data_IF_799258566820
#
_entry.id   IF_799258566820
#
_cell.length_a   1.000
_cell.length_b   1.000
_cell.length_c   1.000
_cell.angle_alpha   90.00
_cell.angle_beta   90.00
_cell.angle_gamma   90.00
#
_symmetry.space_group_name_H-M   'P 1'
#
loop_
_entity.id
_entity.type
_entity.pdbx_description
1 polymer ?
#
# COMPACT_ATOMS: atom_id res chain seq x y z
N UNK A 1 -31.42 10.02 59.32
CA UNK A 1 -32.24 9.41 58.41
C UNK A 1 -31.94 10.39 57.25
N UNK A 2 -30.64 10.31 57.10
CA UNK A 2 -30.12 11.57 56.09
C UNK A 2 -31.42 11.23 54.40
N UNK A 3 -31.89 12.39 54.35
CA UNK A 3 -32.82 12.79 53.15
C UNK A 3 -31.87 12.54 51.99
N UNK A 4 -31.38 11.56 50.94
CA UNK A 4 -30.72 11.91 49.88
C UNK A 4 -31.12 12.87 48.72
N UNK A 5 -30.66 14.18 48.97
CA UNK A 5 -31.02 14.94 48.18
C UNK A 5 -30.38 14.60 46.37
N UNK A 6 -30.88 14.08 46.27
CA UNK A 6 -29.91 13.63 44.28
C UNK A 6 -31.23 15.10 43.99
N UNK A 7 -30.09 15.27 43.76
CA UNK A 7 -29.59 16.64 42.22
C UNK A 7 -30.81 16.14 40.76
N UNK A 8 -31.71 17.22 40.95
CA UNK A 8 -32.80 16.40 39.78
C UNK A 8 -31.95 17.04 38.69
N UNK A 9 -32.44 16.46 37.43
CA UNK A 9 -31.89 16.94 36.19
C UNK A 9 -31.70 18.45 35.39
N UNK A 10 -32.73 19.04 35.78
CA UNK A 10 -33.10 20.19 35.35
C UNK A 10 -32.01 21.27 36.46
N UNK A 11 -31.60 21.12 37.79
CA UNK A 11 -30.58 21.72 38.00
C UNK A 11 -29.26 21.05 38.01
N UNK A 12 -28.92 20.00 37.37
CA UNK A 12 -28.18 20.00 36.14
C UNK A 12 -27.51 20.24 35.05
N UNK A 13 -28.33 20.67 34.35
CA UNK A 13 -28.58 21.14 33.33
C UNK A 13 -28.46 22.69 33.46
N UNK A 14 -28.47 23.25 34.40
CA UNK A 14 -28.11 25.18 35.10
C UNK A 14 -27.16 24.90 35.30
N UNK A 15 -26.44 23.91 36.16
CA UNK A 15 -25.25 24.22 36.66
C UNK A 15 -24.11 23.60 35.78
N UNK A 16 -24.58 23.59 34.21
CA UNK A 16 -23.86 23.27 33.43
C UNK A 16 -22.92 24.41 32.64
N UNK A 17 -24.10 25.68 32.92
CA UNK A 17 -24.09 27.08 32.10
C UNK A 17 -23.75 27.97 33.28
N UNK A 18 -23.42 27.73 34.80
CA UNK A 18 -23.15 28.08 35.81
C UNK A 18 -22.04 28.75 36.06
N UNK A 19 -21.63 30.15 36.24
CA UNK A 19 -20.79 30.69 36.36
C UNK A 19 -19.14 29.88 36.32
N UNK A 20 -19.52 28.97 37.76
CA UNK A 20 -18.17 27.96 38.31
C UNK A 20 -17.78 26.92 37.00
N UNK A 21 -19.01 26.60 36.09
CA UNK A 21 -18.86 25.54 35.14
C UNK A 21 -18.18 25.73 34.22
N UNK A 22 -19.28 26.61 33.42
CA UNK A 22 -19.41 27.46 31.75
C UNK A 22 -18.34 26.95 31.12
N UNK A 23 -16.72 27.36 31.46
CA UNK A 23 -15.75 27.11 30.80
C UNK A 23 -15.22 25.86 30.79
N UNK A 24 -15.25 25.15 32.01
CA UNK A 24 -14.98 23.12 31.58
C UNK A 24 -15.95 22.58 31.03
N UNK A 25 -17.77 22.89 30.68
CA UNK A 25 -18.50 22.97 30.06
C UNK A 25 -18.21 22.85 28.51
N UNK A 26 -17.10 24.20 27.99
CA UNK A 26 -17.04 24.47 26.94
C UNK A 26 -15.67 23.76 26.17
N UNK A 27 -14.83 23.09 27.16
CA UNK A 27 -13.59 22.52 27.24
C UNK A 27 -13.85 20.69 27.32
N UNK A 28 -15.06 20.56 28.03
CA UNK A 28 -15.32 19.32 27.54
C UNK A 28 -16.27 19.15 26.31
N UNK A 29 -17.04 19.80 25.89
CA UNK A 29 -17.75 19.90 24.28
C UNK A 29 -17.30 20.22 23.69
N UNK A 30 -16.02 20.99 23.40
CA UNK A 30 -14.36 20.46 22.51
C UNK A 30 -13.84 19.36 22.46
N UNK A 31 -13.80 18.89 23.84
CA UNK A 31 -12.85 17.89 23.82
C UNK A 31 -13.71 16.44 23.30
N UNK A 32 -15.39 16.91 23.62
CA UNK A 32 -15.95 15.47 22.61
C UNK A 32 -16.49 15.98 21.23
N UNK A 33 -16.05 16.75 20.78
CA UNK A 33 -15.82 17.36 19.15
C UNK A 33 -14.73 17.06 18.50
N UNK A 34 -13.81 16.97 19.11
CA UNK A 34 -12.61 16.35 18.79
C UNK A 34 -12.39 15.00 18.56
N UNK A 35 -13.16 14.38 19.66
CA UNK A 35 -12.50 13.12 19.62
C UNK A 35 -14.10 12.32 18.55
N UNK A 36 -15.35 13.01 18.48
CA UNK A 36 -15.88 12.57 17.79
C UNK A 36 -15.57 12.37 16.30
N UNK A 37 -14.86 13.98 15.44
CA UNK A 37 -14.51 14.07 14.51
C UNK A 37 -12.97 13.41 14.17
N UNK A 38 -12.19 12.34 15.03
CA UNK A 38 -11.28 11.53 15.12
C UNK A 38 -11.99 10.21 14.58
N UNK A 39 -13.21 9.75 15.50
CA UNK A 39 -13.96 9.05 15.33
C UNK A 39 -14.46 8.55 13.86
N UNK A 40 -15.21 9.67 12.87
CA UNK A 40 -15.64 10.17 11.55
C UNK A 40 -14.44 9.87 10.59
N UNK A 41 -13.23 10.46 10.96
CA UNK A 41 -11.92 9.88 10.83
C UNK A 41 -11.30 9.01 10.19
N UNK A 42 -11.79 8.30 10.94
CA UNK A 42 -11.09 6.78 10.92
C UNK A 42 -12.70 5.90 10.04
N UNK A 43 -13.61 6.18 9.97
CA UNK A 43 -14.66 6.06 9.12
C UNK A 43 -14.52 5.87 7.80
N UNK A 44 -14.24 7.46 7.49
CA UNK A 44 -13.41 7.77 6.17
C UNK A 44 -12.81 7.28 5.47
N UNK A 45 -11.35 6.88 6.65
CA UNK A 45 -10.49 5.72 6.27
C UNK A 45 -10.98 4.69 5.82
N UNK A 46 -11.73 4.11 6.65
CA UNK A 46 -11.89 2.70 6.35
C UNK A 46 -12.93 2.18 5.40
N UNK A 47 -13.30 3.11 5.07
CA UNK A 47 -14.65 3.60 3.67
C UNK A 47 -13.37 3.92 2.15
N UNK A 48 -12.51 4.63 2.35
CA UNK A 48 -11.22 4.47 1.34
C UNK A 48 -10.76 3.38 1.19
N UNK A 49 -10.02 2.27 2.41
CA UNK A 49 -9.61 0.91 2.30
C UNK A 49 -10.25 0.31 1.53
N UNK A 50 -11.62 0.28 1.34
CA UNK A 50 -12.55 -0.78 1.17
C UNK A 50 -12.95 -0.33 -0.22
N UNK A 51 -12.96 0.63 -0.61
CA UNK A 51 -12.99 1.30 -2.34
C UNK A 51 -11.87 0.56 -2.94
N UNK A 52 -10.29 1.30 -2.21
CA UNK A 52 -9.05 0.44 -3.11
C UNK A 52 -9.25 -0.85 -3.33
N UNK A 53 -9.66 -2.23 -1.95
CA UNK A 53 -9.58 -2.96 -2.02
C UNK A 53 -10.53 -3.57 -2.92
N UNK A 54 -12.10 -3.16 -2.86
CA UNK A 54 -13.16 -3.45 -3.94
C UNK A 54 -12.43 -3.48 -5.41
N UNK A 55 -11.93 -1.89 -5.95
CA UNK A 55 -11.27 -1.97 -7.09
C UNK A 55 -9.54 -2.75 -7.18
N UNK A 56 -8.76 -2.80 -6.57
CA UNK A 56 -7.67 -4.47 -6.74
C UNK A 56 -8.44 -5.71 -6.79
N UNK A 57 -9.71 -5.78 -5.81
CA UNK A 57 -10.37 -7.27 -6.14
C UNK A 57 -10.94 -7.12 -7.58
N UNK A 58 -11.50 -6.43 -8.41
CA UNK A 58 -12.12 -5.97 -9.46
C UNK A 58 -10.85 -6.38 -10.73
N UNK A 59 -9.69 -5.57 -10.20
CA UNK A 59 -9.13 -6.11 -11.62
C UNK A 59 -7.85 -7.50 -11.40
N UNK A 60 -8.10 -8.19 -10.20
CA UNK A 60 -7.74 -9.22 -10.27
C UNK A 60 -8.61 -10.63 -10.48
N UNK A 61 -10.20 -10.03 -10.52
CA UNK A 61 -10.78 -10.65 -10.86
C UNK A 61 -11.69 -10.53 -12.44
N UNK A 62 -10.64 -9.93 -13.01
CA UNK A 62 -10.95 -9.77 -14.07
C UNK A 62 -10.23 -10.08 -15.56
N UNK A 63 -10.84 -10.54 -16.60
CA UNK A 63 -10.19 -11.62 -17.36
C UNK A 63 -8.76 -10.99 -18.06
N UNK A 64 -7.72 -11.95 -18.10
CA UNK A 64 -6.42 -11.42 -18.69
C UNK A 64 -6.65 -11.04 -19.93
N UNK A 65 -5.38 -9.75 -19.58
CA UNK A 65 -4.98 -8.59 -20.87
C UNK A 65 -4.34 -9.41 -21.79
N UNK A 66 -3.98 -9.48 -22.78
CA UNK A 66 -3.21 -9.74 -23.87
C UNK A 66 -2.46 -8.63 -24.29
N UNK A 67 -1.39 -8.31 -23.95
CA UNK A 67 -0.62 -7.20 -24.56
C UNK A 67 -0.21 -7.22 -26.13
N UNK A 68 -1.40 -6.36 -26.78
CA UNK A 68 -0.78 -6.32 -28.37
C UNK A 68 0.04 -5.31 -28.53
N UNK A 69 0.62 -5.27 -29.97
CA UNK A 69 1.20 -4.21 -30.58
C UNK A 69 0.28 -2.55 -30.51
N UNK A 70 0.37 -1.74 -29.73
CA UNK A 70 0.08 -0.74 -29.77
C UNK A 70 -1.27 -0.23 -29.08
N UNK A 71 -1.36 -1.61 -27.88
CA UNK A 71 -1.98 -1.16 -26.87
C UNK A 71 -1.76 0.25 -26.04
N UNK A 72 -2.75 1.13 -25.33
CA UNK A 72 -1.95 2.48 -25.57
C UNK A 72 -1.52 2.23 -23.82
N UNK A 73 -0.36 3.03 -23.29
CA UNK A 73 -0.08 3.03 -22.25
C UNK A 73 -1.35 3.48 -21.32
N UNK A 74 -1.97 4.95 -21.59
CA UNK A 74 -3.02 5.29 -20.44
C UNK A 74 -4.04 3.79 -20.13
N UNK A 75 -3.87 3.02 -20.87
CA UNK A 75 -4.98 1.05 -20.64
C UNK A 75 -3.97 0.77 -19.56
N UNK A 76 -2.93 1.18 -19.70
CA UNK A 76 -2.10 0.33 -18.78
C UNK A 76 -1.58 0.91 -17.27
N UNK A 77 -1.95 1.94 -17.02
CA UNK A 77 -2.21 3.39 -15.69
C UNK A 77 -3.18 2.29 -15.37
N UNK A 78 -4.55 2.68 -14.85
CA UNK A 78 -5.69 1.66 -14.47
C UNK A 78 -5.42 0.58 -14.63
N UNK A 79 -4.76 -0.66 -15.01
CA UNK A 79 -4.73 -2.22 -14.34
C UNK A 79 -3.98 -2.54 -14.03
N UNK A 80 -3.48 -1.96 -12.37
CA UNK A 80 -2.53 -2.23 -11.22
C UNK A 80 -3.13 -3.83 -11.13
N UNK A 81 -2.96 -4.72 -10.66
CA UNK A 81 -3.35 -5.81 -9.93
C UNK A 81 -4.19 -6.54 -11.11
N UNK A 82 -4.14 -6.20 -12.59
CA UNK A 82 -4.61 -7.80 -13.59
C UNK A 82 -3.84 -8.46 -14.09
N UNK A 83 -3.98 -9.64 -14.24
CA UNK A 83 -3.52 -9.95 -14.86
C UNK A 83 -3.13 -10.31 -15.95
N UNK A 84 -2.24 -10.02 -16.94
CA UNK A 84 -1.54 -9.77 -18.16
C UNK A 84 -0.48 -10.45 -18.55
N UNK A 85 -0.96 -11.40 -20.12
CA UNK A 85 0.04 -11.98 -20.96
C UNK A 85 1.26 -11.44 -21.57
N UNK A 86 2.08 -11.38 -21.74
CA UNK A 86 3.14 -10.94 -22.86
C UNK A 86 3.64 -11.92 -23.75
N UNK A 87 4.09 -11.40 -24.79
CA UNK A 87 4.94 -12.40 -25.70
C UNK A 87 6.01 -11.59 -26.34
N UNK A 88 7.03 -12.16 -26.26
CA UNK A 88 8.64 -11.42 -26.58
C UNK A 88 9.92 -12.36 -26.13
N UNK A 89 10.67 -11.48 -26.50
CA UNK A 89 12.18 -11.60 -25.94
C UNK A 89 12.55 -11.41 -24.81
N UNK A 90 13.49 -11.74 -23.75
CA UNK A 90 14.25 -10.98 -23.14
C UNK A 90 15.56 -10.14 -23.52
N UNK A 91 15.30 -8.54 -23.03
CA UNK A 91 16.74 -8.17 -23.25
C UNK A 91 17.81 -8.38 -22.08
N UNK A 92 18.51 -9.58 -22.38
CA UNK A 92 19.85 -10.28 -21.37
C UNK A 92 20.60 -9.66 -20.80
N UNK A 93 20.90 -8.28 -21.94
CA UNK A 93 21.77 -7.55 -21.81
C UNK A 93 21.46 -5.74 -20.43
N UNK A 94 20.06 -5.82 -20.89
CA UNK A 94 19.31 -5.00 -19.60
C UNK A 94 18.62 -5.29 -18.65
N UNK A 95 19.56 -6.37 -18.02
CA UNK A 95 18.83 -7.19 -16.88
C UNK A 95 19.48 -6.78 -15.62
N UNK A 96 18.50 -6.67 -14.44
CA UNK A 96 19.05 -5.82 -13.44
C UNK A 96 18.38 -6.72 -12.23
N UNK A 97 18.93 -6.49 -10.42
CA UNK A 97 18.32 -6.75 -9.78
C UNK A 97 17.73 -5.66 -8.49
N UNK A 98 16.70 -6.27 -8.12
CA UNK A 98 15.88 -5.20 -7.28
C UNK A 98 16.59 -5.74 -5.77
N UNK A 99 17.32 -4.56 -5.09
CA UNK A 99 17.66 -5.33 -3.83
C UNK A 99 16.96 -5.50 -2.64
N UNK A 100 18.02 -5.89 -1.22
CA UNK A 100 16.91 -5.91 -0.38
C UNK A 100 15.44 -6.63 -0.44
N UNK A 101 15.60 -7.98 -0.84
CA UNK A 101 14.22 -9.13 -1.56
C UNK A 101 14.40 -9.85 0.06
N UNK A 102 13.25 -10.14 0.11
CA UNK A 102 13.03 -11.14 1.02
C UNK A 102 12.49 -12.45 0.23
N UNK A 103 12.43 -14.04 0.66
CA UNK A 103 11.74 -14.88 0.19
C UNK A 103 11.83 -15.82 1.05
N UNK A 104 10.92 -16.40 1.97
CA UNK A 104 10.89 -17.32 3.14
C UNK A 104 11.57 -17.38 4.07
N UNK A 105 11.71 -15.91 4.53
CA UNK A 105 12.85 -16.15 5.90
C UNK A 105 14.36 -15.32 5.17
N UNK A 106 14.64 -15.54 3.90
CA UNK A 106 15.65 -15.56 3.39
C UNK A 106 16.12 -14.51 2.54
N UNK A 107 16.83 -14.24 2.78
CA UNK A 107 17.61 -12.40 2.15
C UNK A 107 18.14 -12.87 0.76
N UNK A 108 17.88 -12.25 -0.61
CA UNK A 108 18.19 -12.21 -1.64
C UNK A 108 17.35 -10.55 -2.63
N UNK A 109 17.41 -11.32 -3.92
CA UNK A 109 17.34 -9.83 -4.52
C UNK A 109 16.06 -10.25 -5.38
N UNK A 110 15.85 -9.65 -6.23
CA UNK A 110 14.74 -9.93 -7.86
C UNK A 110 15.16 -9.64 -8.97
N UNK A 111 15.19 -10.66 -9.83
CA UNK A 111 15.87 -10.66 -11.07
C UNK A 111 14.53 -10.18 -11.69
N UNK A 112 15.67 -8.53 -12.55
CA UNK A 112 14.48 -7.64 -13.04
C UNK A 112 14.86 -8.16 -15.14
N UNK A 113 13.96 -8.17 -16.27
CA UNK A 113 14.41 -8.08 -17.37
C UNK A 113 13.57 -7.36 -18.31
N UNK A 114 13.79 -6.46 -18.76
CA UNK A 114 12.88 -5.90 -20.05
C UNK A 114 12.57 -7.50 -21.35
N UNK A 115 11.33 -7.20 -21.32
CA UNK A 115 10.75 -8.27 -21.80
C UNK A 115 10.34 -7.14 -23.53
N UNK A 116 11.12 -7.47 -24.69
CA UNK A 116 10.81 -6.40 -25.64
C UNK A 116 9.50 -7.19 -26.20
N UNK A 117 8.47 -6.36 -26.79
CA UNK A 117 7.20 -7.37 -27.09
C UNK A 117 7.22 -7.04 -28.66
N UNK A 118 6.36 -8.33 -28.92
CA UNK A 118 6.07 -9.04 -30.27
C UNK A 118 6.10 -8.18 -31.03
N UNK A 119 6.32 -7.47 -32.32
CA UNK A 119 5.46 -6.48 -32.82
C UNK A 119 5.47 -5.17 -32.72
N UNK A 120 6.02 -4.67 -31.71
CA UNK A 120 5.80 -3.56 -30.50
C UNK A 120 7.53 -3.08 -30.27
N UNK A 121 7.42 -1.59 -30.46
CA UNK A 121 8.98 -0.87 -30.50
C UNK A 121 9.26 -1.01 -28.71
N UNK A 122 8.23 -0.96 -27.53
CA UNK A 122 8.17 -0.88 -26.72
C UNK A 122 8.87 -2.38 -25.82
N UNK A 123 9.06 -2.12 -24.96
CA UNK A 123 9.20 -3.44 -23.88
C UNK A 123 8.33 -3.13 -22.25
N UNK A 124 8.24 -4.52 -21.52
CA UNK A 124 7.73 -4.32 -20.24
C UNK A 124 9.00 -4.70 -19.19
N UNK A 125 8.85 -3.95 -18.13
CA UNK A 125 9.78 -4.47 -17.03
C UNK A 125 9.18 -6.02 -16.76
N UNK A 126 10.23 -7.40 -16.10
CA UNK A 126 9.37 -8.29 -15.97
C UNK A 126 10.13 -8.83 -14.43
N UNK A 127 9.53 -9.13 -13.77
CA UNK A 127 10.27 -9.04 -12.07
C UNK A 127 9.97 -11.14 -12.70
N UNK A 128 11.21 -11.58 -13.14
CA UNK A 128 11.68 -13.24 -13.24
C UNK A 128 11.74 -14.05 -12.20
N UNK A 129 11.97 -13.53 -10.68
CA UNK A 129 11.73 -13.69 -9.76
C UNK A 129 12.83 -13.76 -8.85
N UNK A 130 12.71 -14.47 -7.52
CA UNK A 130 13.80 -14.23 -6.48
C UNK A 130 15.11 -15.05 -6.39
N UNK A 131 16.11 -14.58 -6.20
CA UNK A 131 17.35 -15.25 -6.21
C UNK A 131 18.07 -14.89 -4.55
N UNK A 132 19.44 -15.81 -4.62
CA UNK A 132 20.04 -15.62 -3.27
C UNK A 132 20.89 -14.35 -3.35
N UNK A 133 21.35 -14.25 -2.07
CA UNK A 133 21.82 -12.99 -1.91
C UNK A 133 23.33 -12.58 -2.34
N UNK A 134 24.09 -13.79 -2.80
CA UNK A 134 25.30 -14.43 -3.20
C UNK A 134 25.12 -14.22 -4.93
N UNK A 135 24.17 -13.52 -5.30
CA UNK A 135 24.13 -13.78 -7.02
C UNK A 135 23.40 -12.42 -7.27
N UNK A 136 24.23 -11.29 -7.21
CA UNK A 136 23.38 -9.84 -7.01
C UNK A 136 24.28 -9.49 -8.40
N UNK A 137 25.84 -9.89 -9.16
CA UNK A 137 26.47 -9.64 -10.24
C UNK A 137 25.90 -10.28 -11.50
N UNK A 138 25.77 -9.58 -12.60
CA UNK A 138 25.52 -9.62 -14.02
C UNK A 138 26.37 -11.29 -14.51
N UNK A 139 27.11 -11.78 -14.08
CA UNK A 139 27.92 -13.12 -14.35
C UNK A 139 27.53 -14.10 -13.77
N UNK A 140 26.52 -13.97 -12.64
CA UNK A 140 25.80 -14.86 -11.77
C UNK A 140 24.64 -14.98 -12.82
N UNK A 141 24.21 -13.98 -13.44
CA UNK A 141 22.18 -14.38 -14.04
C UNK A 141 22.55 -14.81 -15.43
N UNK A 142 23.53 -15.16 -15.97
CA UNK A 142 23.41 -15.91 -17.57
C UNK A 142 23.12 -17.32 -17.51
N UNK A 143 23.50 -17.89 -15.96
CA UNK A 143 22.75 -19.19 -15.94
C UNK A 143 21.33 -19.30 -15.79
N UNK A 144 20.44 -18.37 -15.92
CA UNK A 144 19.04 -18.10 -16.33
C UNK A 144 19.08 -17.65 -17.57
N UNK A 145 19.65 -16.92 -18.18
CA UNK A 145 19.32 -16.76 -19.81
C UNK A 145 18.44 -17.57 -20.14
N UNK A 146 17.23 -17.01 -21.32
CA UNK A 146 16.51 -17.65 -21.68
C UNK A 146 16.43 -16.90 -23.33
N UNK A 147 16.97 -17.46 -23.90
CA UNK A 147 16.71 -16.51 -25.45
C UNK A 147 16.05 -16.89 -26.19
N UNK A 148 14.73 -17.69 -25.99
CA UNK A 148 13.86 -18.32 -26.85
C UNK A 148 12.93 -16.91 -26.93
N UNK A 149 11.90 -16.67 -28.21
CA UNK A 149 10.71 -16.38 -27.62
C UNK A 149 9.98 -16.99 -26.64
N UNK A 150 9.75 -15.99 -25.68
CA UNK A 150 8.68 -16.49 -24.40
C UNK A 150 7.40 -15.95 -24.54
N UNK A 151 6.04 -16.37 -24.02
CA UNK A 151 4.83 -16.22 -23.68
C UNK A 151 4.71 -16.06 -22.36
N UNK A 152 4.49 -15.23 -21.48
CA UNK A 152 4.96 -14.96 -20.07
C UNK A 152 3.54 -14.60 -19.71
N UNK A 153 2.49 -15.35 -18.53
CA UNK A 153 1.89 -14.60 -17.71
C UNK A 153 2.33 -13.68 -16.35
N UNK A 154 1.64 -12.54 -16.17
CA UNK A 154 1.78 -12.30 -14.71
C UNK A 154 1.09 -11.12 -14.33
N UNK A 155 0.87 -10.64 -13.17
CA UNK A 155 0.06 -9.14 -12.55
C UNK A 155 0.97 -7.76 -12.96
N UNK A 156 -0.42 -7.58 -13.33
CA UNK A 156 0.45 -5.79 -13.34
C UNK A 156 0.97 -5.30 -12.24
N UNK A 157 1.81 -4.87 -12.21
CA UNK A 157 2.29 -4.06 -10.83
C UNK A 157 2.85 -2.17 -11.01
N UNK A 158 1.77 -1.91 -10.43
CA UNK A 158 2.55 0.20 -10.05
C UNK A 158 3.93 0.18 -10.16
N UNK A 159 4.70 1.23 -11.05
CA UNK A 159 6.02 1.86 -11.14
C UNK A 159 5.51 2.32 -9.19
N UNK A 160 6.88 2.02 -8.62
CA UNK A 160 7.05 2.11 -7.29
C UNK A 160 8.03 3.62 -6.94
N UNK A 161 7.48 4.59 -7.03
CA UNK A 161 8.64 5.95 -6.80
C UNK A 161 8.75 5.62 -5.00
N UNK A 162 10.10 5.98 -4.99
CA UNK A 162 11.34 5.89 -3.54
C UNK A 162 10.68 7.65 -2.52
N UNK A 163 10.49 7.13 -1.37
CA UNK A 163 9.35 7.43 -0.37
C UNK A 163 11.17 9.32 -0.61
N UNK A 164 10.10 10.44 -1.19
CA UNK A 164 11.16 11.51 -0.76
C UNK A 164 11.99 11.96 -1.08
N UNK A 165 12.46 11.55 -2.56
CA UNK A 165 13.64 11.77 -3.32
C UNK A 165 12.92 12.11 -4.45
N UNK A 166 13.80 13.23 -5.28
CA UNK A 166 13.60 13.18 -6.32
C UNK A 166 14.89 12.41 -7.34
N UNK A 167 14.07 12.53 -8.60
CA UNK A 167 14.73 11.23 -9.51
C UNK A 167 16.27 11.08 -9.25
N UNK A 168 17.06 12.56 -9.34
CA UNK A 168 18.61 12.99 -9.66
C UNK A 168 18.66 12.29 -8.47
N UNK A 169 17.95 12.58 -7.58
CA UNK A 169 19.21 11.88 -5.68
C UNK A 169 18.86 10.65 -5.56
N UNK A 170 17.81 10.17 -6.32
CA UNK A 170 17.54 8.57 -6.15
C UNK A 170 18.46 7.85 -7.08
N UNK A 171 18.56 8.07 -8.54
CA UNK A 171 20.01 7.90 -9.12
C UNK A 171 21.12 8.03 -8.32
N UNK A 172 21.41 8.97 -8.29
CA UNK A 172 23.03 9.48 -7.55
C UNK A 172 23.01 8.38 -6.03
N UNK A 173 21.79 7.69 -5.42
CA UNK A 173 22.01 6.81 -4.63
C UNK A 173 22.19 5.50 -5.00
N UNK A 174 22.35 5.04 -5.96
CA UNK A 174 22.39 4.21 -5.95
C UNK A 174 24.31 3.61 -6.73
N UNK A 175 24.74 2.74 -5.98
CA UNK A 175 26.21 2.36 -6.45
C UNK A 175 26.66 1.91 -7.82
N UNK A 176 25.31 0.80 -8.41
CA UNK A 176 25.58 0.42 -9.21
C UNK A 176 24.04 0.70 -10.71
N UNK A 177 23.81 1.72 -11.13
CA UNK A 177 22.22 2.28 -11.75
C UNK A 177 22.05 1.07 -12.62
N UNK A 178 22.78 0.57 -13.49
CA UNK A 178 23.12 -0.11 -14.39
C UNK A 178 22.75 -1.72 -14.16
N UNK A 179 23.25 -2.17 -12.83
CA UNK A 179 22.62 -3.16 -12.53
C UNK A 179 22.11 -3.38 -11.43
N UNK A 180 21.81 -2.65 -10.61
CA UNK A 180 20.99 -2.69 -9.10
C UNK A 180 20.06 -1.58 -8.70
N UNK A 181 19.04 -1.66 -8.71
CA UNK A 181 18.14 -0.86 -8.08
C UNK A 181 17.58 -1.40 -6.74
N UNK A 182 16.77 -0.76 -5.70
CA UNK A 182 16.00 -0.79 -4.23
C UNK A 182 14.55 -0.66 -4.78
N UNK A 183 14.13 0.46 -5.64
CA UNK A 183 12.62 0.74 -6.10
C UNK A 183 12.55 0.22 -7.54
N UNK A 184 11.41 -0.23 -7.67
CA UNK A 184 10.92 -1.05 -9.16
C UNK A 184 10.85 0.53 -9.43
N UNK A 185 10.88 1.66 -10.00
CA UNK A 185 10.53 2.86 -10.29
C UNK A 185 10.99 2.47 -12.18
N UNK A 186 9.93 2.61 -12.66
CA UNK A 186 10.12 2.70 -14.14
C UNK A 186 10.88 4.28 -14.98
N UNK A 187 10.29 4.92 -14.49
CA UNK A 187 10.68 6.44 -14.91
C UNK A 187 12.19 6.79 -14.37
N UNK A 188 13.06 6.18 -13.62
CA UNK A 188 14.18 6.20 -13.48
C UNK A 188 14.64 4.98 -14.73
N UNK A 189 14.29 4.04 -14.31
CA UNK A 189 15.28 2.70 -15.33
C UNK A 189 14.93 2.87 -16.93
N UNK A 190 13.61 3.74 -17.19
CA UNK A 190 13.95 4.18 -18.30
C UNK A 190 14.54 4.84 -18.85
N UNK A 191 15.69 5.31 -18.04
CA UNK A 191 16.68 6.30 -19.05
C UNK A 191 18.12 5.74 -19.19
N UNK A 192 17.83 4.01 -18.79
CA UNK A 192 19.02 3.29 -19.28
C UNK A 192 18.75 2.37 -20.52
N UNK A 193 17.68 2.54 -21.33
CA UNK A 193 17.10 1.89 -22.01
C UNK A 193 17.06 2.77 -23.59
N UNK A 194 17.08 2.25 -24.66
CA UNK A 194 17.08 2.95 -25.97
C UNK A 194 15.92 2.84 -26.41
N UNK A 195 14.45 1.74 -25.80
CA UNK A 195 13.28 1.71 -26.51
C UNK A 195 12.30 2.22 -25.02
N UNK A 196 11.18 2.48 -25.42
CA UNK A 196 10.07 3.08 -24.37
C UNK A 196 9.63 2.01 -23.32
N UNK A 197 9.83 2.00 -21.91
CA UNK A 197 9.06 1.29 -21.26
C UNK A 197 7.91 1.21 -21.03
N UNK A 198 6.81 0.21 -21.12
CA UNK A 198 5.66 0.38 -20.43
C UNK A 198 5.52 0.86 -19.45
N UNK A 199 4.59 1.42 -18.53
CA UNK A 199 3.86 2.06 -17.40
C UNK A 199 3.82 0.74 -16.36
N UNK A 200 5.03 0.78 -15.21
CA UNK A 200 4.40 -0.89 -14.37
C UNK A 200 5.59 -1.84 -14.97
N UNK A 201 5.29 -2.91 -14.22
CA UNK A 201 5.83 -3.98 -14.48
C UNK A 201 5.10 -5.31 -14.11
N UNK A 202 5.90 -6.30 -14.92
CA UNK A 202 5.24 -7.82 -14.85
C UNK A 202 5.65 -8.78 -13.44
N UNK A 203 4.63 -8.64 -12.31
CA UNK A 203 5.62 -9.98 -11.64
C UNK A 203 5.10 -10.89 -11.56
N UNK A 204 5.86 -11.93 -12.35
CA UNK A 204 5.56 -13.24 -12.75
C UNK A 204 4.72 -14.14 -11.79
N UNK A 205 4.02 -14.94 -12.19
CA UNK A 205 3.07 -15.93 -11.19
C UNK A 205 3.80 -17.05 -11.28
N UNK A 206 3.98 -17.96 -9.88
CA UNK A 206 4.27 -19.17 -10.00
C UNK A 206 3.29 -20.07 -10.77
N UNK A 207 3.55 -21.11 -11.38
CA UNK A 207 3.08 -21.59 -12.04
C UNK A 207 2.99 -23.33 -11.20
N UNK A 208 1.62 -23.81 -11.47
CA UNK A 208 1.40 -24.61 -10.85
C UNK A 208 1.99 -26.10 -11.39
N UNK A 209 2.56 -26.33 -10.23
CA UNK A 209 3.88 -27.78 -10.45
C UNK A 209 4.74 -27.28 -11.06
N UNK A 210 5.01 -25.77 -11.54
CA UNK A 210 6.97 -25.64 -12.12
C UNK A 210 7.58 -26.34 -11.03
N UNK A 211 8.67 -26.59 -10.91
CA UNK A 211 9.95 -27.19 -10.40
C UNK A 211 10.29 -25.60 -10.15
N UNK A 212 10.74 -26.38 -8.61
CA UNK A 212 11.22 -24.87 -7.67
C UNK A 212 12.87 -24.68 -8.10
N UNK A 213 12.79 -24.03 -9.75
CA UNK A 213 14.49 -23.40 -9.68
C UNK A 213 14.09 -21.96 -10.32
N UNK A 214 15.27 -21.80 -9.61
CA UNK A 214 16.00 -20.31 -9.62
C UNK A 214 15.86 -19.75 -11.45
N UNK A 215 15.18 -18.50 -11.60
CA UNK A 215 14.79 -17.65 -10.13
C UNK A 215 13.48 -18.09 -10.10
N UNK A 216 13.33 -18.30 -8.53
CA UNK A 216 11.69 -18.70 -7.46
C UNK A 216 10.83 -17.18 -8.05
N UNK A 217 10.16 -17.74 -8.83
CA UNK A 217 8.68 -16.40 -9.13
C UNK A 217 7.80 -16.22 -7.81
N UNK A 218 7.74 -15.29 -7.44
CA UNK A 218 7.17 -14.59 -6.33
C UNK A 218 5.75 -14.46 -6.15
N UNK A 219 4.82 -14.37 -6.20
CA UNK A 219 3.37 -13.96 -6.21
C UNK A 219 3.69 -12.95 -5.88
N UNK A 220 2.59 -11.79 -6.13
CA UNK A 220 2.41 -10.85 -5.64
C UNK A 220 1.78 -10.44 -4.63
N UNK A 221 2.15 -9.81 -3.52
CA UNK A 221 1.36 -9.61 -2.52
C UNK A 221 0.77 -8.54 -2.09
N UNK A 222 -0.78 -8.77 -2.29
CA UNK A 222 -1.80 -8.02 -2.59
C UNK A 222 -2.36 -7.71 -0.63
N UNK A 223 -1.90 -6.75 -0.19
CA UNK A 223 -2.28 -6.53 1.50
C UNK A 223 -4.22 -5.89 1.07
N UNK A 224 -5.12 -6.53 1.46
CA UNK A 224 -6.58 -6.20 0.73
C UNK A 224 -7.12 -6.08 2.85
N UNK A 225 -6.11 -5.92 3.84
CA UNK A 225 -6.88 -5.90 4.75
C UNK A 225 -7.67 -4.38 5.24
N UNK A 226 -8.30 -4.47 5.64
CA UNK A 226 -8.86 -3.14 5.91
C UNK A 226 -8.79 -2.58 7.44
N UNK A 227 -7.26 -2.77 7.66
CA UNK A 227 -6.76 -2.18 9.08
C UNK A 227 -7.63 -2.40 10.04
N UNK A 228 -7.22 -1.38 11.36
CA UNK A 228 -8.24 -1.28 12.70
C UNK A 228 -8.73 -0.08 12.68
N UNK A 229 -9.29 0.71 11.11
CA UNK A 229 -9.67 1.97 11.58
C UNK A 229 -11.37 1.41 12.05
N UNK A 230 -11.94 0.43 11.90
CA UNK A 230 -13.09 0.61 12.70
C UNK A 230 -13.07 0.15 14.08
N UNK A 231 -12.35 -0.51 14.55
CA UNK A 231 -12.12 -0.82 16.04
C UNK A 231 -11.60 0.80 16.76
N UNK A 232 -10.62 1.39 15.77
CA UNK A 232 -10.39 3.15 16.50
C UNK A 232 -11.41 3.76 16.65
N UNK A 233 -12.68 4.03 15.46
CA UNK A 233 -13.76 4.49 15.26
C UNK A 233 -14.22 4.88 16.41
N UNK A 234 -14.65 3.24 16.92
CA UNK A 234 -15.28 2.87 17.89
C UNK A 234 -14.91 3.34 19.64
N UNK A 235 -13.63 2.96 19.60
CA UNK A 235 -12.92 3.51 20.91
C UNK A 235 -13.11 5.15 20.92
N UNK A 236 -12.76 6.10 19.75
CA UNK A 236 -12.92 7.17 19.63
C UNK A 236 -14.29 7.60 20.04
N UNK A 237 -15.53 7.25 19.69
CA UNK A 237 -16.47 7.57 20.50
C UNK A 237 -16.85 7.02 21.74
N UNK A 238 -16.48 5.98 22.03
CA UNK A 238 -16.38 5.61 23.73
C UNK A 238 -15.88 6.53 24.38
N UNK A 239 -14.71 7.13 24.31
CA UNK A 239 -14.04 7.53 24.70
C UNK A 239 -14.77 9.49 24.92
N UNK A 240 -15.51 9.60 23.77
CA UNK A 240 -16.27 11.07 23.84
C UNK A 240 -17.49 10.67 24.99
N UNK A 241 -18.22 9.69 24.79
CA UNK A 241 -19.25 9.28 25.67
C UNK A 241 -18.61 8.96 27.25
N UNK A 242 -17.57 8.45 27.18
CA UNK A 242 -16.80 7.99 28.75
C UNK A 242 -16.93 9.66 29.19
N UNK A 243 -16.19 10.33 28.57
CA UNK A 243 -15.48 11.69 28.98
C UNK A 243 -17.17 12.72 29.55
N UNK A 244 -18.41 12.49 28.50
CA UNK A 244 -19.46 13.12 28.81
C UNK A 244 -20.14 12.12 30.17
N UNK A 245 -20.10 10.98 30.91
CA UNK A 245 -20.63 10.53 31.38
C UNK A 245 -19.77 10.99 32.96
N UNK A 246 -18.71 10.88 32.34
CA UNK A 246 -17.66 11.55 34.01
C UNK A 246 -17.67 12.86 33.99
N UNK A 247 -17.83 13.67 33.06
CA UNK A 247 -18.33 15.13 33.87
C UNK A 247 -19.73 15.20 34.14
N UNK A 248 -20.13 15.04 33.61
CA UNK A 248 -22.05 14.76 34.19
C UNK A 248 -21.58 14.04 35.63
N UNK A 249 -21.12 13.03 36.04
CA UNK A 249 -20.80 12.41 37.34
C UNK A 249 -20.25 13.37 38.46
N UNK A 250 -18.87 14.12 37.90
CA UNK A 250 -18.17 15.00 38.45
C UNK A 250 -18.74 16.05 38.91
N UNK A 251 -19.62 16.57 38.39
CA UNK A 251 -20.59 18.00 38.27
C UNK A 251 -21.93 17.56 39.04
N UNK A 252 -22.19 16.70 39.58
CA UNK A 252 -23.65 16.18 40.51
C UNK A 252 -22.79 15.60 41.95
N UNK A 253 -21.73 15.10 41.70
CA UNK A 253 -21.25 14.59 43.02
C UNK A 253 -20.61 16.15 43.98
N UNK A 254 -19.89 16.89 43.36
CA UNK A 254 -19.23 18.37 43.53
C UNK A 254 -20.40 19.35 44.48
N UNK A 255 -21.60 19.02 43.71
CA UNK A 255 -22.57 19.78 44.10
C UNK A 255 -23.91 19.40 45.65
N UNK A 256 -23.35 17.94 45.53
CA UNK A 256 -24.37 17.31 46.48
C UNK A 256 -23.52 17.23 47.59
N UNK A 257 -21.89 17.64 47.93
CA UNK A 257 -21.19 17.88 48.96
C UNK A 257 -21.70 19.05 49.27
N UNK A 258 -21.41 20.07 48.28
CA UNK A 258 -21.83 21.74 49.16
C UNK A 258 -22.99 22.13 49.14
N UNK A 259 -24.35 21.55 49.26
CA UNK A 259 -25.48 21.74 49.58
C UNK A 259 -25.55 20.58 50.65
#
# INVERSE_FOLDING_TARGET
MAENNAISWGQTVRLLISRRWWWVTLVVLGGCALLVRLGIWQLDRLAWRRGLNAEITAQMAAPPLILTPGTASTELDAIAYRQVTATGHYDLEGQFVLLQQNYLGQAGVYLFAPLLLDGDERAVLVNRGWLPADQTEPADWSAYDVTEQVTITGFMQDSQKPPQASLSDYTNSIANPETAWYWPYVAAIQQQYPYELLPGYLQLEPADNAPAELPYPVAAEVDLSEGNHQSYAYQWFAFALTLVIVYLFLVRRQESVLT
#
